data_IF_451396820472
#
_entry.id   IF_451396820472
#
_cell.length_a   1.000
_cell.length_b   1.000
_cell.length_c   1.000
_cell.angle_alpha   90.00
_cell.angle_beta   90.00
_cell.angle_gamma   90.00
#
_symmetry.space_group_name_H-M   'P 1'
#
loop_
_entity.id
_entity.type
_entity.pdbx_description
1 polymer ?
#
# COMPACT_ATOMS: atom_id res chain seq x y z
N UNK A 1 10.15 -2.44 -13.48
CA UNK A 1 9.53 -2.70 -12.51
C UNK A 1 9.77 -2.12 -11.53
N UNK A 2 8.91 -1.97 -10.88
CA UNK A 2 8.36 -1.08 -9.11
C UNK A 2 9.40 -2.13 -8.57
N UNK A 3 10.86 -0.95 -7.89
CA UNK A 3 11.93 -1.88 -6.98
C UNK A 3 11.72 -1.20 -5.73
N UNK A 4 11.13 0.37 -5.51
CA UNK A 4 10.99 0.27 -4.29
C UNK A 4 10.03 1.22 -3.95
N UNK A 5 9.44 1.63 -2.57
CA UNK A 5 8.36 1.98 -2.16
C UNK A 5 9.23 3.14 -1.32
N UNK A 6 9.24 4.74 -1.12
CA UNK A 6 9.83 5.90 -0.38
C UNK A 6 7.83 6.19 0.50
N UNK A 7 8.03 5.97 1.79
CA UNK A 7 6.96 6.21 2.77
C UNK A 7 7.71 6.95 3.64
N UNK A 8 6.83 8.28 4.24
CA UNK A 8 7.56 8.50 5.35
C UNK A 8 6.83 7.92 6.88
N UNK A 9 7.97 8.20 7.66
CA UNK A 9 7.35 7.30 9.13
C UNK A 9 6.20 8.07 9.54
N UNK A 10 5.70 9.32 9.45
CA UNK A 10 4.68 9.41 9.88
C UNK A 10 3.51 8.77 8.92
N UNK A 11 3.74 8.19 8.05
CA UNK A 11 2.82 7.82 7.31
C UNK A 11 2.09 6.57 7.68
N UNK A 12 3.18 5.74 8.21
CA UNK A 12 3.56 4.41 8.35
C UNK A 12 3.03 4.17 9.78
N UNK A 13 3.24 5.37 10.91
CA UNK A 13 2.47 5.58 11.90
C UNK A 13 1.18 5.40 11.64
N UNK A 14 0.62 6.65 11.16
CA UNK A 14 -0.71 6.62 10.86
C UNK A 14 -1.26 5.20 10.10
N UNK A 15 -0.71 4.39 9.26
CA UNK A 15 -0.78 3.34 9.22
C UNK A 15 -1.33 1.98 10.22
N UNK A 16 -0.43 1.99 10.98
CA UNK A 16 -0.38 1.09 12.13
C UNK A 16 -1.34 1.67 13.28
N UNK A 17 -1.92 3.06 13.32
CA UNK A 17 -2.82 3.64 14.21
C UNK A 17 -4.29 2.98 13.32
N UNK A 18 -4.77 3.17 12.22
CA UNK A 18 -5.25 2.32 11.22
C UNK A 18 -5.51 1.07 11.51
N UNK A 19 -4.52 0.08 11.63
CA UNK A 19 -4.61 -1.27 11.79
C UNK A 19 -5.06 -1.73 13.06
N UNK A 20 -5.04 -0.87 14.24
CA UNK A 20 -4.91 -1.01 15.52
C UNK A 20 -6.65 -0.66 16.01
N UNK A 21 -7.02 0.14 14.87
CA UNK A 21 -8.41 0.45 15.11
C UNK A 21 -9.37 -0.07 14.43
N UNK A 22 -8.81 -0.73 13.55
CA UNK A 22 -10.11 -1.78 12.63
C UNK A 22 -9.38 -3.29 13.50
N UNK A 23 -8.88 -3.39 14.37
CA UNK A 23 -8.27 -4.80 14.57
C UNK A 23 -9.62 -5.83 15.67
N UNK A 24 -9.61 -6.94 15.33
CA UNK A 24 -8.98 -7.54 14.30
C UNK A 24 -9.53 -7.61 13.03
N UNK A 25 -10.45 -7.13 12.38
CA UNK A 25 -10.48 -6.90 11.24
C UNK A 25 -9.47 -6.21 10.24
N UNK A 26 -9.39 -6.78 9.25
CA UNK A 26 -8.47 -6.45 8.22
C UNK A 26 -8.50 -4.84 7.70
N UNK A 27 -7.53 -3.93 8.36
CA UNK A 27 -7.74 -2.34 7.69
C UNK A 27 -7.39 -2.34 6.21
N UNK A 28 -7.80 -1.54 5.30
CA UNK A 28 -7.14 -1.04 4.12
C UNK A 28 -7.08 0.67 3.66
N UNK A 29 -6.67 0.69 2.78
CA UNK A 29 -5.70 2.28 2.07
C UNK A 29 -5.76 2.04 1.09
N UNK A 30 -5.87 3.52 0.41
CA UNK A 30 -4.65 3.98 -0.71
C UNK A 30 -3.81 4.83 -0.93
N UNK A 31 -2.63 4.28 -1.17
CA UNK A 31 -1.55 4.86 -1.21
C UNK A 31 -1.55 6.01 -2.10
N UNK A 32 -1.48 7.22 -1.91
CA UNK A 32 -1.18 8.37 -3.19
C UNK A 32 0.26 8.84 -3.44
N UNK A 33 0.38 9.07 -4.47
CA UNK A 33 1.11 9.37 -4.64
C UNK A 33 1.93 9.70 -6.23
N UNK A 34 3.29 9.38 -6.50
CA UNK A 34 3.55 9.97 -7.94
C UNK A 34 4.87 7.98 -8.16
N UNK A 35 5.16 7.48 -9.46
CA UNK A 35 5.92 7.18 -9.51
C UNK A 35 7.13 7.64 -10.52
N UNK A 36 8.53 6.80 -10.46
CA UNK A 36 9.20 8.36 -10.92
C UNK A 36 10.43 7.01 -11.08
N UNK A 37 10.91 7.03 -12.81
CA UNK A 37 11.83 6.17 -13.05
C UNK A 37 13.19 6.17 -12.70
N UNK A 38 13.99 5.23 -12.36
CA UNK A 38 15.42 5.46 -11.40
C UNK A 38 16.66 6.42 -12.29
N UNK A 39 16.61 6.46 -13.29
CA UNK A 39 17.27 7.08 -14.87
C UNK A 39 16.61 6.93 -16.00
N UNK A 40 17.42 7.64 -16.87
CA UNK A 40 16.68 7.74 -18.59
C UNK A 40 16.97 6.52 -19.03
N UNK A 41 17.88 5.92 -18.86
CA UNK A 41 18.13 4.35 -18.72
C UNK A 41 17.94 3.29 -18.44
N UNK A 42 16.72 3.32 -17.14
CA UNK A 42 16.27 2.34 -16.54
C UNK A 42 14.89 2.02 -16.94
N UNK A 43 14.02 1.09 -16.88
CA UNK A 43 12.80 0.74 -16.68
C UNK A 43 12.40 0.53 -15.32
N UNK A 44 13.12 0.40 -14.76
CA UNK A 44 12.96 0.36 -13.10
C UNK A 44 12.27 1.72 -12.23
N UNK A 45 11.44 1.22 -11.71
CA UNK A 45 10.74 2.56 -10.87
C UNK A 45 10.53 2.78 -9.66
N UNK A 46 9.93 3.84 -8.59
CA UNK A 46 10.20 3.68 -7.22
C UNK A 46 8.61 4.69 -7.28
N UNK A 47 7.93 4.33 -6.29
CA UNK A 47 6.52 4.87 -5.89
C UNK A 47 6.97 5.35 -4.31
N UNK A 48 6.75 6.83 -4.50
CA UNK A 48 6.46 8.15 -4.09
C UNK A 48 5.26 8.10 -3.06
N UNK A 49 5.28 7.90 -1.91
CA UNK A 49 3.58 8.24 -0.81
C UNK A 49 3.96 9.54 -0.47
N UNK A 50 2.41 10.11 -1.14
CA UNK A 50 2.37 11.53 -1.14
C UNK A 50 1.32 11.80 0.10
N UNK A 51 0.52 10.87 0.01
CA UNK A 51 -0.72 10.38 1.18
C UNK A 51 -1.83 9.26 1.30
N UNK A 52 -2.15 9.45 2.62
CA UNK A 52 -3.01 7.79 2.68
C UNK A 52 -4.58 8.23 2.52
N UNK A 53 -5.27 7.53 1.94
CA UNK A 53 -6.60 7.69 2.10
C UNK A 53 -7.11 6.08 2.35
N UNK A 54 -7.84 6.63 3.89
CA UNK A 54 -8.26 5.70 3.85
C UNK A 54 -9.79 5.08 3.69
N UNK A 55 -9.71 4.19 3.30
CA UNK A 55 -11.25 3.28 2.91
C UNK A 55 -11.60 2.02 4.36
N UNK A 56 -12.97 2.06 4.02
CA UNK A 56 -13.37 0.24 4.74
C UNK A 56 -13.15 -0.65 4.05
N UNK A 57 -12.89 -1.37 4.55
CA UNK A 57 -12.79 -2.97 4.74
C UNK A 57 -14.21 -3.61 4.20
N UNK A 58 -15.16 -3.84 2.88
CA UNK A 58 -16.26 -4.19 2.92
C UNK A 58 -16.73 -5.29 3.47
N UNK A 59 -15.49 -6.60 3.58
CA UNK A 59 -15.59 -7.67 3.59
C UNK A 59 -15.92 -7.92 5.44
N UNK A 60 -15.60 -6.80 6.22
CA UNK A 60 -15.70 -6.76 7.63
C UNK A 60 -15.21 -8.04 8.23
N UNK A 61 -13.78 -8.44 7.42
CA UNK A 61 -13.53 -9.67 7.57
C UNK A 61 -11.73 -9.53 8.47
N UNK A 62 -11.27 -10.71 9.18
CA UNK A 62 -10.48 -10.69 9.84
C UNK A 62 -9.14 -11.48 9.03
N UNK A 63 -9.44 -12.23 7.58
CA UNK A 63 -9.05 -12.59 6.70
C UNK A 63 -8.88 -12.63 5.36
N UNK A 64 -9.30 -11.54 5.04
CA UNK A 64 -9.94 -10.82 3.83
C UNK A 64 -10.20 -9.13 3.80
N UNK A 65 -9.82 -8.56 2.96
CA UNK A 65 -10.42 -7.02 2.80
C UNK A 65 -10.84 -6.94 0.98
N UNK A 66 -12.15 -6.00 0.73
CA UNK A 66 -12.28 -5.51 -0.48
C UNK A 66 -13.02 -3.95 -0.51
N UNK A 67 -12.67 -3.46 -1.30
CA UNK A 67 -12.82 -1.66 -1.07
C UNK A 67 -13.85 -1.93 -1.89
N UNK A 68 -14.75 -0.99 -1.33
CA UNK A 68 -16.24 -0.49 -2.37
C UNK A 68 -16.01 -0.60 -3.44
N UNK A 69 -16.79 -0.95 -5.07
CA UNK A 69 -16.37 -0.53 -6.18
C UNK A 69 -16.58 0.67 -6.29
N UNK A 70 -17.84 1.67 -5.91
CA UNK A 70 -17.92 3.06 -5.79
C UNK A 70 -16.87 3.74 -5.24
N UNK A 71 -16.78 3.41 -4.22
CA UNK A 71 -15.73 4.09 -2.91
C UNK A 71 -14.37 4.22 -3.94
N UNK A 72 -13.85 2.95 -4.85
CA UNK A 72 -12.66 2.85 -5.42
C UNK A 72 -12.82 3.70 -6.60
N UNK A 73 -13.75 3.79 -7.60
CA UNK A 73 -13.99 4.89 -8.55
C UNK A 73 -13.69 5.79 -8.32
N UNK A 74 -14.60 6.25 -7.42
CA UNK A 74 -14.50 7.76 -6.67
C UNK A 74 -12.70 8.63 -6.15
N UNK A 75 -12.42 7.19 -5.53
CA UNK A 75 -11.54 7.70 -4.87
C UNK A 75 -10.21 7.85 -5.91
N UNK A 76 -10.08 7.09 -7.00
CA UNK A 76 -9.00 6.85 -8.20
C UNK A 76 -9.21 8.21 -8.92
N UNK A 77 -10.73 9.05 -9.06
CA UNK A 77 -11.03 9.87 -9.91
C UNK A 77 -10.14 11.16 -8.99
N UNK A 78 -10.46 11.63 -7.99
CA UNK A 78 -9.56 12.29 -6.83
C UNK A 78 -8.68 12.24 -6.83
N UNK A 79 -7.54 11.04 -6.57
CA UNK A 79 -6.79 11.14 -6.81
C UNK A 79 -5.69 11.46 -7.90
N UNK A 80 -6.30 11.52 -9.14
CA UNK A 80 -6.28 11.63 -10.53
C UNK A 80 -6.29 12.71 -10.80
N UNK A 81 -7.39 13.66 -10.04
CA UNK A 81 -7.47 15.50 -10.15
C UNK A 81 -6.08 16.20 -9.50
N UNK A 82 -5.65 15.58 -8.26
CA UNK A 82 -4.25 16.18 -8.22
C UNK A 82 -3.45 16.21 -8.83
N UNK A 83 -3.32 15.60 -9.76
CA UNK A 83 -1.85 15.13 -10.86
C UNK A 83 -0.88 14.20 -9.86
N UNK A 84 -1.64 12.72 -9.57
CA UNK A 84 -0.86 11.82 -8.77
C UNK A 84 -2.06 10.70 -8.87
N UNK A 85 -1.80 9.55 -8.80
CA UNK A 85 -1.97 8.21 -9.00
C UNK A 85 -2.17 7.23 -7.95
N UNK A 86 -2.73 6.09 -7.34
CA UNK A 86 -2.63 5.00 -6.87
C UNK A 86 -1.43 4.41 -6.62
N UNK A 87 -0.35 4.49 -6.40
CA UNK A 87 1.10 4.02 -5.89
C UNK A 87 0.94 2.53 -5.22
N UNK A 88 0.03 2.39 -4.58
CA UNK A 88 -0.21 1.51 -3.64
C UNK A 88 -1.36 0.66 -3.04
N UNK A 89 -1.65 -0.40 -2.48
CA UNK A 89 -2.31 -0.72 -1.68
C UNK A 89 -2.29 -1.09 -0.44
N UNK A 90 -2.82 -0.77 0.81
CA UNK A 90 -2.25 -1.22 1.94
C UNK A 90 -3.46 -1.73 2.71
N UNK A 91 -3.21 -2.99 3.19
CA UNK A 91 -3.71 -3.68 4.06
C UNK A 91 -3.29 -4.27 5.65
N UNK A 92 -3.59 -4.86 6.52
CA UNK A 92 -3.14 -5.10 8.03
C UNK A 92 -3.60 -6.69 7.72
N UNK A 93 -2.38 -7.30 8.23
CA UNK A 93 -2.25 -8.91 8.79
C UNK A 93 -2.82 -9.53 10.02
N UNK A 94 -3.36 -10.12 10.87
CA UNK A 94 -3.42 -10.25 11.95
C UNK A 94 -1.96 -11.58 11.70
N UNK A 95 -1.80 -12.20 10.62
CA UNK A 95 -0.53 -13.35 10.75
C UNK A 95 0.84 -12.55 9.76
N UNK A 96 1.58 -12.94 9.29
CA UNK A 96 2.77 -12.52 8.75
C UNK A 96 2.47 -11.39 7.86
N UNK A 97 3.37 -10.50 7.59
CA UNK A 97 3.49 -9.69 6.07
C UNK A 97 3.61 -10.07 5.24
N UNK A 98 2.46 -10.70 4.46
CA UNK A 98 2.90 -11.32 3.18
C UNK A 98 1.94 -11.68 2.49
N UNK A 99 1.02 -11.31 1.27
CA UNK A 99 -0.02 -12.07 0.61
C UNK A 99 -0.35 -13.08 0.56
N UNK A 100 -1.56 -13.34 0.70
CA UNK A 100 -2.41 -14.59 0.64
C UNK A 100 -2.22 -14.81 -0.68
N UNK A 101 -3.17 -15.75 -0.34
CA UNK A 101 -3.83 -16.25 -2.36
C UNK A 101 -4.70 -15.40 -2.86
N UNK A 102 -5.79 -14.94 -1.98
CA UNK A 102 -6.69 -14.10 -1.68
C UNK A 102 -5.83 -12.64 -2.61
N UNK A 103 -4.92 -12.17 -1.66
CA UNK A 103 -4.46 -10.69 -2.33
C UNK A 103 -3.87 -10.99 -3.30
N UNK A 104 -3.24 -12.43 -3.97
CA UNK A 104 -2.53 -12.54 -5.31
C UNK A 104 -3.62 -12.52 -6.32
N UNK A 105 -4.65 -12.42 -6.37
CA UNK A 105 -6.00 -12.59 -7.42
C UNK A 105 -5.63 -10.92 -7.54
N UNK A 106 -6.29 -10.25 -6.45
CA UNK A 106 -5.96 -8.82 -6.43
C UNK A 106 -5.27 -7.56 -7.41
N UNK A 107 -3.87 -8.58 -6.62
CA UNK A 107 -2.49 -7.97 -7.37
C UNK A 107 -2.37 -8.25 -8.58
N UNK A 108 -3.27 -9.28 -9.04
CA UNK A 108 -2.87 -9.27 -10.46
C UNK A 108 -3.93 -8.22 -11.17
N UNK A 109 -5.19 -7.97 -10.56
CA UNK A 109 -5.83 -7.00 -11.00
C UNK A 109 -5.46 -4.90 -11.22
N UNK A 110 -4.45 -5.32 -9.90
CA UNK A 110 -4.09 -3.72 -9.41
C UNK A 110 -2.45 -3.75 -9.08
N UNK A 111 -1.74 -3.59 -10.16
CA UNK A 111 -0.66 -3.43 -10.55
C UNK A 111 0.34 -2.42 -10.04
N UNK A 112 -0.19 -2.17 -8.59
CA UNK A 112 0.53 -1.40 -8.18
C UNK A 112 1.50 -1.97 -6.52
N UNK A 113 1.90 -1.31 -5.58
CA UNK A 113 2.85 -1.78 -4.66
C UNK A 113 1.79 -2.34 -3.86
N UNK A 114 1.76 -3.59 -3.00
CA UNK A 114 0.91 -3.89 -1.99
C UNK A 114 1.65 -4.03 -0.54
N UNK A 115 1.63 -2.77 0.38
CA UNK A 115 2.17 -2.89 1.39
C UNK A 115 1.01 -3.42 2.58
N UNK A 116 1.67 -4.45 3.33
CA UNK A 116 1.12 -5.08 4.27
C UNK A 116 1.76 -4.62 5.67
N UNK A 117 0.72 -4.46 6.81
CA UNK A 117 1.54 -4.40 8.01
C UNK A 117 1.07 -5.52 8.88
N UNK A 118 1.93 -6.28 9.67
CA UNK A 118 1.26 -7.31 10.51
C UNK A 118 1.13 -6.78 12.13
N UNK A 119 -0.26 -7.13 12.43
CA UNK A 119 -0.23 -6.90 14.06
C UNK A 119 0.26 -7.74 15.10
N UNK A 120 0.96 -8.94 14.60
CA UNK A 120 1.03 -9.68 14.87
C UNK A 120 2.84 -9.38 15.13
N UNK A 121 3.67 -9.46 14.20
CA UNK A 121 5.42 -8.97 14.05
C UNK A 121 5.18 -7.42 14.57
N UNK A 122 4.11 -6.69 14.50
CA UNK A 122 4.36 -5.07 14.47
C UNK A 122 5.61 -4.31 13.80
N UNK A 123 5.13 -5.11 11.91
CA UNK A 123 6.12 -5.22 11.21
C UNK A 123 5.50 -4.55 9.44
N UNK A 124 6.07 -4.10 8.86
CA UNK A 124 5.57 -3.71 7.65
C UNK A 124 6.35 -4.35 6.35
N UNK A 125 5.88 -4.71 5.58
CA UNK A 125 6.62 -5.17 4.20
C UNK A 125 6.11 -5.10 2.96
N UNK A 126 6.52 -4.83 1.56
CA UNK A 126 5.95 -4.37 0.75
C UNK A 126 6.07 -5.18 -0.44
N UNK A 127 5.40 -5.18 -1.53
CA UNK A 127 5.66 -6.36 -2.57
C UNK A 127 4.85 -5.89 -4.15
N UNK A 128 5.29 -6.13 -4.89
CA UNK A 128 4.62 -6.55 -6.23
C UNK A 128 4.61 -7.63 -6.84
N UNK A 129 3.76 -8.22 -7.91
CA UNK A 129 3.23 -9.18 -8.62
C UNK A 129 4.15 -8.91 -9.64
N UNK A 130 5.04 -10.05 -9.80
CA UNK A 130 6.21 -9.85 -11.32
C UNK A 130 6.30 -10.91 -11.32
N UNK A 131 5.47 -12.08 -12.11
CA UNK A 131 4.80 -13.17 -12.54
C UNK A 131 4.97 -14.16 -11.00
N UNK A 132 5.26 -14.18 -10.29
CA UNK A 132 5.71 -14.67 -8.47
C UNK A 132 5.65 -12.99 -8.22
N UNK A 133 4.90 -13.18 -6.50
CA UNK A 133 5.41 -12.25 -5.19
C UNK A 133 6.65 -11.88 -4.92
N UNK A 134 6.71 -10.91 -5.25
CA UNK A 134 8.52 -10.37 -5.51
C UNK A 134 8.38 -9.39 -4.03
N UNK A 135 9.10 -9.31 -3.39
CA UNK A 135 9.45 -8.08 -1.73
C UNK A 135 10.37 -7.43 -2.99
N UNK A 136 9.68 -6.18 -2.49
CA UNK A 136 10.47 -4.53 -2.54
C UNK A 136 11.13 -3.59 -1.47
N UNK A 137 12.15 -2.90 -1.74
CA UNK A 137 12.43 -1.92 -0.96
C UNK A 137 11.36 -1.35 -0.41
N UNK A 138 11.45 -1.11 0.67
CA UNK A 138 10.93 -0.07 1.45
C UNK A 138 11.74 0.76 2.48
N UNK A 139 11.31 2.13 1.75
CA UNK A 139 12.25 3.53 2.27
C UNK A 139 11.77 3.90 3.24
N UNK A 140 11.97 4.57 4.33
CA UNK A 140 11.33 5.48 4.92
C UNK A 140 11.94 6.54 5.61
N UNK A 141 11.80 8.04 5.33
CA UNK A 141 12.30 9.04 6.06
C UNK A 141 11.89 9.44 7.41
N UNK A 142 12.59 9.58 8.20
CA UNK A 142 12.40 10.43 9.38
C UNK A 142 11.70 11.67 8.91
N UNK A 143 11.01 12.28 10.20
CA UNK A 143 10.76 13.74 10.54
C UNK A 143 11.65 14.35 10.66
N UNK A 144 12.54 14.53 10.67
CA UNK A 144 13.93 15.00 10.76
C UNK A 144 14.68 15.51 9.65
N UNK A 145 14.32 14.55 8.58
CA UNK A 145 14.86 14.31 7.05
C UNK A 145 13.78 15.65 6.19
N UNK A 146 12.53 15.57 6.98
CA UNK A 146 11.96 16.56 6.27
C UNK A 146 11.76 17.78 6.04
N UNK A 147 12.60 18.31 7.13
CA UNK A 147 13.18 19.71 7.33
C UNK A 147 14.50 19.94 6.15
#
# INVERSE_FOLDING_TARGET
>A
MITTIFISQQHLLELERISRECYPTEACALLEGTFKFISDRSEDEQAKVAAIIRTRNADDSIYSFRIDSSELISKYKEISSHNREVVGIFHSHSSKAYPSLTDRKYMELNPVVWLIYSTLSHSFAAYILDDRVVEIRLESSSLQNAL
#
